data_IF_330238401252
#
_entry.id   IF_330238401252
#
_cell.length_a   1.000
_cell.length_b   1.000
_cell.length_c   1.000
_cell.angle_alpha   90.00
_cell.angle_beta   90.00
_cell.angle_gamma   90.00
#
_symmetry.space_group_name_H-M   'P 1'
#
loop_
_entity.id
_entity.type
_entity.pdbx_description
1 polymer ?
#
# COMPACT_ATOMS: atom_id res chain seq x y z
N UNK A 1 -31.25 -0.60 6.77
CA UNK A 1 -32.71 -0.75 6.80
C UNK A 1 -32.88 -1.80 6.66
N UNK A 2 -33.29 -3.14 7.14
CA UNK A 2 -34.01 -4.12 6.73
C UNK A 2 -35.06 -4.02 6.01
N UNK A 3 -35.15 -4.21 4.52
CA UNK A 3 -36.10 -4.18 3.32
C UNK A 3 -36.75 -5.29 3.66
N UNK A 4 -37.79 -5.78 4.54
CA UNK A 4 -38.91 -6.48 4.70
C UNK A 4 -40.10 -6.62 3.31
N UNK A 5 -39.69 -5.36 2.89
CA UNK A 5 -41.01 -5.03 1.05
C UNK A 5 -40.37 -6.04 0.88
N UNK A 6 -38.85 -5.61 0.00
CA UNK A 6 -38.31 -6.83 -1.04
C UNK A 6 -38.16 -8.13 -0.74
N UNK A 7 -37.99 -8.78 0.70
CA UNK A 7 -38.07 -10.26 0.99
C UNK A 7 -39.64 -11.13 0.85
N UNK A 8 -41.04 -9.85 1.04
CA UNK A 8 -42.27 -10.31 0.67
C UNK A 8 -42.39 -10.33 -0.49
N UNK A 9 -41.67 -9.50 -1.45
CA UNK A 9 -41.74 -9.80 -3.27
C UNK A 9 -41.09 -10.73 -3.55
N UNK A 10 -39.99 -11.04 -2.99
CA UNK A 10 -39.18 -12.33 -3.40
C UNK A 10 -39.88 -13.56 -3.06
N UNK A 11 -40.55 -13.89 -2.30
CA UNK A 11 -41.14 -14.78 -0.96
C UNK A 11 -42.65 -14.83 -2.39
N UNK A 12 -43.20 -13.86 -2.55
CA UNK A 12 -44.32 -14.12 -3.11
C UNK A 12 -43.99 -14.61 -4.64
N UNK A 13 -42.94 -14.33 -5.31
CA UNK A 13 -42.88 -14.63 -6.81
C UNK A 13 -42.01 -15.85 -6.75
N UNK A 14 -41.30 -16.36 -6.08
CA UNK A 14 -40.72 -17.77 -5.48
C UNK A 14 -42.15 -18.74 -5.60
N UNK A 15 -42.66 -18.12 -4.53
CA UNK A 15 -43.84 -18.91 -4.26
C UNK A 15 -45.26 -19.58 -5.66
N UNK A 16 -45.16 -18.14 -6.26
CA UNK A 16 -46.02 -18.19 -7.56
C UNK A 16 -45.21 -18.79 -8.90
N UNK A 17 -43.75 -18.64 -9.01
CA UNK A 17 -43.06 -19.92 -9.43
C UNK A 17 -43.14 -21.31 -9.49
N UNK A 18 -42.69 -21.70 -7.81
CA UNK A 18 -42.88 -23.18 -7.21
C UNK A 18 -44.22 -23.69 -7.56
N UNK A 19 -45.47 -22.71 -7.26
CA UNK A 19 -46.98 -23.44 -7.69
C UNK A 19 -46.96 -23.52 -9.10
N UNK A 20 -46.59 -23.31 -10.52
CA UNK A 20 -46.43 -23.33 -11.46
C UNK A 20 -45.52 -24.41 -12.47
N UNK A 21 -44.56 -24.38 -12.05
CA UNK A 21 -43.61 -25.01 -12.59
C UNK A 21 -42.64 -25.78 -11.53
N UNK A 22 -42.65 -25.96 -10.25
CA UNK A 22 -41.85 -27.14 -9.39
C UNK A 22 -40.72 -26.00 -8.91
N UNK A 23 -40.01 -26.48 -8.09
CA UNK A 23 -38.84 -26.01 -7.36
C UNK A 23 -37.76 -26.02 -8.51
N UNK A 24 -36.99 -24.97 -8.19
CA UNK A 24 -35.72 -24.11 -9.04
C UNK A 24 -34.47 -25.69 -9.43
N UNK A 25 -34.67 -26.12 -8.58
CA UNK A 25 -33.04 -27.29 -8.36
C UNK A 25 -34.13 -28.53 -9.14
N UNK A 26 -35.46 -28.72 -9.92
CA UNK A 26 -35.57 -29.73 -10.73
C UNK A 26 -35.14 -29.20 -12.18
N UNK A 27 -35.14 -30.83 -12.96
CA UNK A 27 -33.85 -30.60 -14.24
C UNK A 27 -34.40 -29.71 -14.67
N UNK A 28 -35.19 -29.73 -15.43
CA UNK A 28 -36.08 -28.79 -16.25
C UNK A 28 -36.02 -27.39 -16.51
N UNK A 29 -36.50 -26.74 -14.66
CA UNK A 29 -36.36 -25.55 -14.19
C UNK A 29 -34.52 -25.37 -14.32
N UNK A 30 -33.76 -26.12 -13.34
CA UNK A 30 -32.01 -26.00 -13.59
C UNK A 30 -31.59 -25.65 -14.93
N UNK A 31 -31.85 -26.31 -15.74
CA UNK A 31 -31.12 -26.04 -17.15
C UNK A 31 -31.50 -24.54 -17.62
N UNK A 32 -32.62 -24.28 -17.37
CA UNK A 32 -33.75 -22.91 -18.18
C UNK A 32 -32.85 -21.60 -17.30
N UNK A 33 -32.63 -21.99 -15.75
CA UNK A 33 -32.16 -20.84 -15.11
C UNK A 33 -30.94 -20.46 -15.01
N UNK A 34 -30.10 -21.54 -15.42
CA UNK A 34 -28.80 -21.44 -15.69
C UNK A 34 -27.75 -20.59 -17.15
N UNK A 35 -29.07 -20.77 -18.24
CA UNK A 35 -29.18 -20.03 -19.40
C UNK A 35 -28.59 -18.19 -18.58
N UNK A 36 -29.37 -18.00 -17.68
CA UNK A 36 -29.15 -17.04 -17.36
C UNK A 36 -27.83 -16.56 -16.54
N UNK A 37 -26.79 -15.66 -16.65
CA UNK A 37 -25.75 -14.97 -16.02
C UNK A 37 -25.81 -15.02 -14.75
N UNK A 38 -27.33 -14.71 -13.64
CA UNK A 38 -27.40 -14.51 -13.05
C UNK A 38 -28.15 -15.92 -12.01
N UNK A 39 -28.04 -16.96 -13.35
CA UNK A 39 -28.83 -18.00 -12.38
C UNK A 39 -28.23 -19.06 -11.42
N UNK A 40 -27.11 -18.79 -11.42
CA UNK A 40 -26.46 -19.24 -9.62
C UNK A 40 -26.77 -18.53 -8.40
N UNK A 41 -27.13 -17.26 -8.71
CA UNK A 41 -27.37 -16.70 -7.42
C UNK A 41 -28.86 -16.94 -7.18
N UNK A 42 -29.92 -17.38 -8.02
CA UNK A 42 -31.12 -17.68 -8.22
C UNK A 42 -31.08 -18.99 -7.48
N UNK A 43 -30.25 -19.97 -7.75
CA UNK A 43 -29.98 -20.83 -7.18
C UNK A 43 -29.98 -21.02 -5.33
N UNK A 44 -29.30 -20.13 -4.79
CA UNK A 44 -29.15 -20.16 -3.46
C UNK A 44 -30.68 -19.81 -2.15
N UNK A 45 -31.54 -19.59 -3.14
CA UNK A 45 -32.75 -19.02 -2.55
C UNK A 45 -33.69 -20.49 -2.05
N UNK A 46 -33.58 -21.65 -2.26
CA UNK A 46 -33.55 -22.85 -2.79
C UNK A 46 -32.05 -23.92 -1.60
N UNK A 47 -32.44 -24.50 -0.88
CA UNK A 47 -31.69 -25.66 -0.37
C UNK A 47 -32.09 -26.87 -0.10
N UNK A 48 -31.12 -27.49 -0.54
CA UNK A 48 -31.46 -29.60 -0.17
C UNK A 48 -31.43 -29.50 1.19
N UNK A 49 -32.46 -30.19 2.14
CA UNK A 49 -32.36 -30.55 3.02
C UNK A 49 -33.31 -31.86 3.16
N UNK A 50 -31.95 -32.65 3.37
CA UNK A 50 -31.98 -34.48 3.11
C UNK A 50 -32.78 -34.72 1.75
N UNK A 51 -33.78 -35.09 1.53
CA UNK A 51 -34.53 -35.24 -0.01
C UNK A 51 -35.55 -34.20 -0.38
N UNK A 52 -35.80 -33.21 0.52
CA UNK A 52 -36.95 -32.03 0.30
C UNK A 52 -36.11 -31.01 -0.15
N UNK A 53 -36.52 -30.02 -1.21
CA UNK A 53 -36.10 -28.57 -1.31
C UNK A 53 -36.58 -27.75 -0.66
N UNK A 54 -35.80 -27.13 0.08
CA UNK A 54 -36.62 -26.07 0.88
C UNK A 54 -36.19 -24.14 0.57
N UNK A 55 -37.09 -23.40 0.82
CA UNK A 55 -36.34 -22.18 0.78
C UNK A 55 -35.07 -21.81 1.97
N UNK A 56 -34.16 -20.99 1.78
CA UNK A 56 -32.99 -20.81 1.98
C UNK A 56 -33.09 -19.64 3.38
N UNK A 57 -32.35 -19.47 4.32
CA UNK A 57 -32.53 -18.33 5.30
C UNK A 57 -32.85 -17.30 4.77
N UNK A 58 -32.11 -16.76 3.54
CA UNK A 58 -32.49 -15.17 3.03
C UNK A 58 -33.73 -14.92 2.92
N UNK A 59 -34.58 -16.33 2.58
CA UNK A 59 -35.99 -15.94 2.39
C UNK A 59 -37.32 -15.54 3.86
N UNK A 60 -36.01 -15.75 4.85
CA UNK A 60 -37.11 -15.93 5.95
C UNK A 60 -36.15 -14.26 6.83
N UNK A 61 -34.88 -14.52 6.92
CA UNK A 61 -34.23 -13.46 7.87
C UNK A 61 -33.28 -12.93 7.07
N UNK A 62 -32.44 -12.15 7.22
CA UNK A 62 -31.02 -11.48 6.84
C UNK A 62 -29.88 -12.18 7.13
N UNK A 63 -29.22 -12.79 6.30
CA UNK A 63 -28.44 -14.05 6.07
C UNK A 63 -26.99 -13.23 6.19
N UNK A 64 -26.56 -11.80 5.99
CA UNK A 64 -25.95 -11.08 6.06
C UNK A 64 -25.13 -10.08 7.36
N UNK A 65 -26.74 -10.45 8.30
CA UNK A 65 -25.99 -9.83 9.81
C UNK A 65 -26.84 -11.31 11.04
N UNK A 66 -25.80 -11.33 11.72
CA UNK A 66 -25.94 -12.01 12.85
C UNK A 66 -26.72 -10.98 14.00
N UNK A 67 -27.79 -11.84 14.04
CA UNK A 67 -28.97 -10.86 15.14
C UNK A 67 -27.67 -10.93 16.43
N UNK A 68 -26.99 -9.68 16.86
CA UNK A 68 -26.83 -9.08 18.03
C UNK A 68 -27.70 -8.89 18.96
N UNK A 69 -27.89 -10.17 20.01
CA UNK A 69 -28.32 -10.45 21.29
C UNK A 69 -28.46 -9.08 22.35
N UNK A 70 -29.63 -8.63 21.93
CA UNK A 70 -30.04 -6.97 22.77
C UNK A 70 -29.32 -7.03 24.13
N UNK A 71 -29.18 -8.29 24.97
CA UNK A 71 -29.11 -8.48 26.36
C UNK A 71 -28.00 -8.88 26.60
N UNK A 72 -27.20 -8.81 25.39
CA UNK A 72 -25.57 -9.69 26.21
C UNK A 72 -24.53 -8.21 25.91
N UNK A 73 -24.57 -7.81 27.39
CA UNK A 73 -23.41 -6.55 27.15
C UNK A 73 -22.00 -7.02 26.43
N UNK A 74 -21.71 -6.55 25.94
CA UNK A 74 -20.02 -7.18 25.64
C UNK A 74 -18.73 -6.07 26.01
N UNK A 75 -17.64 -6.56 26.81
CA UNK A 75 -16.66 -5.79 27.47
C UNK A 75 -16.18 -5.05 26.28
N UNK A 76 -15.18 -3.54 26.22
CA UNK A 76 -15.06 -2.69 25.20
C UNK A 76 -13.98 -3.53 24.20
N UNK A 77 -13.45 -4.70 24.56
CA UNK A 77 -12.36 -5.33 23.64
C UNK A 77 -13.40 -6.07 22.59
N UNK A 78 -14.32 -6.95 23.47
CA UNK A 78 -15.13 -7.84 22.64
C UNK A 78 -16.18 -6.82 21.47
N UNK A 79 -16.89 -5.60 21.63
CA UNK A 79 -17.03 -4.74 21.17
C UNK A 79 -16.35 -4.27 20.25
N UNK A 80 -14.95 -4.20 20.32
CA UNK A 80 -14.13 -3.45 19.16
C UNK A 80 -14.26 -4.38 18.55
N UNK A 81 -13.38 -5.60 18.56
CA UNK A 81 -13.17 -6.68 17.92
C UNK A 81 -14.96 -7.37 16.98
N UNK A 82 -15.68 -6.77 17.56
CA UNK A 82 -17.24 -7.44 17.08
C UNK A 82 -17.13 -6.54 15.71
N UNK A 83 -17.43 -4.69 16.47
CA UNK A 83 -17.59 -4.23 15.19
C UNK A 83 -16.06 -4.22 14.37
N UNK A 84 -14.99 -4.34 14.03
CA UNK A 84 -14.14 -4.52 12.94
C UNK A 84 -14.64 -5.43 12.39
N UNK A 85 -14.94 -6.81 12.90
CA UNK A 85 -15.42 -8.08 12.04
C UNK A 85 -16.73 -7.91 11.82
N UNK A 86 -17.69 -6.59 11.63
CA UNK A 86 -19.04 -6.68 11.20
C UNK A 86 -18.75 -5.20 10.48
N UNK A 87 -17.36 -4.32 10.99
CA UNK A 87 -17.75 -2.85 9.97
C UNK A 87 -16.56 -2.68 9.19
N UNK A 88 -15.64 -3.42 9.54
CA UNK A 88 -14.06 -3.27 9.39
C UNK A 88 -13.35 -2.09 9.71
N UNK A 89 -14.24 -1.48 10.44
CA UNK A 89 -13.87 -0.34 11.33
C UNK A 89 -14.26 -0.38 12.94
N UNK A 90 -13.25 0.43 13.85
CA UNK A 90 -13.94 1.00 15.22
C UNK A 90 -15.27 1.92 15.19
N UNK A 91 -16.56 1.29 15.03
CA UNK A 91 -17.40 2.24 14.80
C UNK A 91 -17.59 2.75 16.46
N UNK A 92 -18.15 3.89 16.53
CA UNK A 92 -17.94 4.27 18.42
C UNK A 92 -19.58 4.24 18.66
N UNK A 93 -20.62 4.59 17.91
CA UNK A 93 -22.04 4.49 18.15
C UNK A 93 -22.24 2.69 18.03
N UNK A 94 -21.67 2.08 17.48
CA UNK A 94 -21.89 0.32 18.08
C UNK A 94 -21.08 -0.30 19.37
N UNK A 95 -20.06 1.15 19.43
CA UNK A 95 -19.36 0.41 20.36
C UNK A 95 -20.00 0.49 22.37
N UNK A 96 -20.84 1.70 21.79
CA UNK A 96 -21.33 2.42 23.04
C UNK A 96 -22.73 1.66 23.24
N UNK A 97 -23.63 1.48 21.82
CA UNK A 97 -24.95 0.77 22.23
C UNK A 97 -24.85 -0.86 22.67
N UNK A 98 -23.25 -1.71 22.38
CA UNK A 98 -22.79 -3.17 22.88
C UNK A 98 -22.61 -3.41 23.95
N UNK A 99 -21.75 -1.97 24.74
CA UNK A 99 -21.12 -2.20 26.00
C UNK A 99 -22.06 -1.31 26.72
N UNK A 100 -22.83 -0.24 26.57
CA UNK A 100 -23.59 0.45 27.44
C UNK A 100 -22.93 0.62 28.12
N UNK A 101 -22.03 1.89 27.84
CA UNK A 101 -20.82 2.67 28.44
C UNK A 101 -21.03 4.23 27.49
N UNK A 102 -20.32 4.84 28.23
CA UNK A 102 -20.43 6.27 27.82
C UNK A 102 -18.72 6.18 26.80
N UNK A 103 -18.97 7.37 25.50
CA UNK A 103 -17.68 7.25 25.17
C UNK A 103 -16.67 7.65 25.86
N UNK A 104 -16.44 8.30 26.79
CA UNK A 104 -14.72 8.32 27.44
C UNK A 104 -14.39 7.27 28.34
N UNK A 105 -15.30 6.54 28.92
CA UNK A 105 -15.14 4.67 29.45
C UNK A 105 -14.53 3.98 28.35
N UNK A 106 -15.62 4.15 27.30
CA UNK A 106 -14.98 3.25 26.08
C UNK A 106 -13.66 3.37 25.36
N UNK A 107 -13.09 5.13 25.13
CA UNK A 107 -11.86 5.78 25.44
C UNK A 107 -10.71 5.16 25.69
N UNK A 108 -10.87 5.15 27.81
CA UNK A 108 -10.39 4.84 28.75
C UNK A 108 -10.11 3.41 28.92
N UNK A 109 -10.92 2.37 28.49
CA UNK A 109 -10.69 0.89 28.00
C UNK A 109 -10.03 0.89 27.00
N UNK A 110 -10.06 1.05 25.89
CA UNK A 110 -9.36 0.77 24.57
C UNK A 110 -8.54 1.90 24.61
N UNK A 111 -7.16 2.07 25.30
CA UNK A 111 -6.69 2.66 25.30
C UNK A 111 -5.37 2.36 25.09
N UNK A 112 -4.22 2.47 23.60
CA UNK A 112 -3.46 2.13 23.21
C UNK A 112 -4.05 0.81 22.16
N UNK A 113 -5.43 0.61 22.17
CA UNK A 113 -6.25 -0.15 20.78
C UNK A 113 -6.62 0.83 19.85
N UNK A 114 -7.08 1.65 20.21
CA UNK A 114 -7.63 2.79 19.11
C UNK A 114 -6.61 4.18 19.15
N UNK A 115 -6.63 4.89 18.39
CA UNK A 115 -5.91 6.00 18.04
C UNK A 115 -6.78 7.13 17.28
N UNK A 116 -6.97 8.04 17.86
CA UNK A 116 -7.84 9.44 17.16
C UNK A 116 -7.52 9.67 15.96
N UNK A 117 -7.80 9.62 14.56
CA UNK A 117 -7.21 10.56 13.61
C UNK A 117 -7.93 11.67 13.14
N UNK A 118 -7.35 12.89 13.08
CA UNK A 118 -8.45 14.44 13.13
C UNK A 118 -8.53 14.35 11.70
N UNK A 119 -7.85 13.64 10.75
CA UNK A 119 -7.97 13.82 9.52
C UNK A 119 -9.36 13.29 8.79
N UNK A 120 -9.69 12.39 9.70
CA UNK A 120 -11.04 11.74 8.99
C UNK A 120 -11.95 12.00 10.57
N UNK A 121 -11.61 12.41 11.53
CA UNK A 121 -12.32 12.86 12.33
C UNK A 121 -13.09 11.29 13.20
N UNK A 122 -12.08 10.56 13.21
CA UNK A 122 -12.11 9.13 13.16
C UNK A 122 -11.47 8.27 14.44
N UNK A 123 -12.14 7.27 14.99
CA UNK A 123 -11.23 6.51 15.72
C UNK A 123 -10.71 5.39 15.07
N UNK A 124 -9.49 5.42 14.71
CA UNK A 124 -8.90 4.04 14.37
C UNK A 124 -8.08 2.80 14.66
N UNK A 125 -8.62 1.75 14.67
CA UNK A 125 -7.53 0.59 15.38
C UNK A 125 -6.24 0.40 14.98
N UNK A 126 -5.53 0.35 15.95
CA UNK A 126 -3.90 0.05 16.15
C UNK A 126 -3.08 -0.14 14.74
N UNK A 127 -3.84 -1.52 14.47
CA UNK A 127 -3.11 -2.08 13.47
C UNK A 127 -3.32 -1.16 12.14
N UNK A 128 -4.25 -0.62 11.59
CA UNK A 128 -4.49 0.32 10.42
C UNK A 128 -3.72 1.64 11.47
N UNK A 129 -4.06 2.35 12.27
CA UNK A 129 -3.23 3.61 12.68
C UNK A 129 -1.80 3.63 12.29
N UNK A 130 -1.17 2.91 13.59
CA UNK A 130 -0.12 2.64 13.55
C UNK A 130 1.15 2.15 12.31
N UNK A 131 0.46 2.04 11.20
CA UNK A 131 0.94 1.30 9.72
C UNK A 131 0.88 2.04 8.56
N UNK A 132 1.84 1.56 7.44
CA UNK A 132 2.14 2.72 6.52
C UNK A 132 3.15 3.31 6.53
N UNK A 133 3.19 4.71 6.09
CA UNK A 133 3.78 5.44 6.02
C UNK A 133 3.36 6.35 7.13
N UNK A 134 4.26 5.97 8.12
CA UNK A 134 4.36 6.39 9.76
C UNK A 134 4.57 7.84 9.99
N UNK A 135 5.86 8.83 9.15
CA UNK A 135 6.11 9.64 9.36
C UNK A 135 5.49 10.75 8.16
N UNK A 136 4.65 10.60 7.23
CA UNK A 136 4.20 11.12 6.18
C UNK A 136 2.65 11.60 7.17
N UNK A 137 2.35 10.22 8.05
CA UNK A 137 0.72 10.17 8.88
C UNK A 137 0.99 11.29 10.35
N UNK A 138 2.16 11.08 11.09
CA UNK A 138 2.28 11.86 11.74
C UNK A 138 2.40 13.72 11.32
N UNK A 139 3.15 13.92 10.06
CA UNK A 139 3.35 15.43 9.81
C UNK A 139 1.80 15.50 10.14
N UNK A 140 0.44 14.92 8.77
CA UNK A 140 -0.61 15.33 8.63
C UNK A 140 -1.20 15.92 9.35
N UNK A 141 -1.31 14.41 10.56
CA UNK A 141 -1.83 14.75 12.27
C UNK A 141 -1.45 15.67 12.87
N UNK A 142 -0.34 16.30 13.08
CA UNK A 142 0.17 17.44 13.60
C UNK A 142 -0.18 18.28 13.24
N UNK A 143 -0.69 18.86 11.46
CA UNK A 143 -1.19 19.71 11.11
C UNK A 143 -2.64 20.26 11.44
N UNK A 144 -2.99 19.56 11.80
CA UNK A 144 -4.57 19.77 12.27
C UNK A 144 -4.81 20.12 13.96
N UNK A 145 -3.42 20.01 14.75
CA UNK A 145 -3.46 20.44 16.40
C UNK A 145 -4.27 21.86 16.45
N UNK A 146 -4.04 22.54 15.28
CA UNK A 146 -4.38 24.04 15.50
C UNK A 146 -5.66 24.37 15.26
N UNK A 147 -6.34 23.53 14.76
CA UNK A 147 -7.71 23.56 14.84
C UNK A 147 -8.78 22.46 15.92
N UNK A 148 -8.18 22.08 16.28
CA UNK A 148 -8.66 20.77 17.27
C UNK A 148 -8.99 21.52 18.81
N UNK A 149 -10.54 20.80 19.65
CA UNK A 149 -10.37 21.37 20.87
C UNK A 149 -9.47 20.56 21.72
N UNK A 150 -9.46 21.31 23.17
CA UNK A 150 -8.25 21.00 23.98
C UNK A 150 -8.53 19.37 24.24
N UNK A 151 -9.91 18.98 24.17
CA UNK A 151 -10.12 16.82 24.34
C UNK A 151 -9.17 16.40 22.96
N UNK A 152 -9.88 16.75 21.50
CA UNK A 152 -9.37 16.19 20.54
C UNK A 152 -7.88 16.37 20.21
N UNK A 153 -7.24 17.48 21.25
CA UNK A 153 -5.63 17.88 21.20
C UNK A 153 -4.95 16.50 21.67
N UNK A 154 -5.60 16.54 22.85
CA UNK A 154 -4.79 15.27 23.81
C UNK A 154 -4.48 14.07 23.50
N UNK A 155 -5.95 13.83 22.82
CA UNK A 155 -5.97 12.57 21.84
C UNK A 155 -4.82 12.33 21.00
N UNK A 156 -4.71 13.54 19.97
CA UNK A 156 -3.80 13.84 19.11
C UNK A 156 -2.81 13.88 19.38
N UNK A 157 -2.46 14.16 20.84
CA UNK A 157 -0.48 14.00 20.76
C UNK A 157 -0.39 12.60 21.33
N UNK A 158 -1.62 12.01 22.23
CA UNK A 158 -1.66 10.21 22.10
C UNK A 158 -1.21 9.75 21.25
N UNK A 159 -1.58 10.03 20.10
CA UNK A 159 -1.51 9.55 18.91
C UNK A 159 -0.38 10.27 17.87
N UNK A 160 0.02 11.18 18.10
CA UNK A 160 1.44 11.24 17.66
C UNK A 160 2.25 10.59 18.23
N UNK A 161 2.29 10.51 19.71
CA UNK A 161 3.51 9.91 20.21
C UNK A 161 3.11 8.42 20.18
N UNK A 162 2.64 7.94 19.86
CA UNK A 162 2.01 6.50 19.47
C UNK A 162 2.94 5.98 17.77
N UNK A 163 2.90 7.01 16.98
CA UNK A 163 3.49 7.07 15.30
C UNK A 163 4.83 7.49 15.70
N UNK A 164 5.07 8.20 16.95
CA UNK A 164 6.44 8.23 16.94
C UNK A 164 6.94 7.05 17.59
N UNK A 165 6.78 6.49 18.42
CA UNK A 165 7.13 5.20 18.83
C UNK A 165 7.03 4.09 17.70
N UNK A 166 6.65 3.56 17.22
CA UNK A 166 6.98 2.78 15.81
C UNK A 166 6.95 3.29 14.85
N UNK A 167 7.71 4.54 14.86
CA UNK A 167 8.68 5.66 13.69
C UNK A 167 10.67 3.90 13.83
N UNK A 168 10.32 4.00 12.47
CA UNK A 168 11.84 3.15 12.36
C UNK A 168 13.05 4.70 12.87
N UNK A 169 13.78 3.17 13.33
CA UNK A 169 15.24 4.15 13.76
C UNK A 169 15.78 4.84 12.24
N UNK A 170 16.50 5.88 12.48
CA UNK A 170 16.86 6.89 11.59
C UNK A 170 17.91 6.05 10.88
N UNK A 171 18.22 5.65 9.74
CA UNK A 171 19.56 5.22 9.39
C UNK A 171 20.21 6.51 8.78
N UNK A 172 21.52 6.58 9.37
CA UNK A 172 22.69 7.03 9.64
C UNK A 172 23.14 7.79 8.27
N UNK A 173 24.07 8.61 8.08
CA UNK A 173 24.66 9.15 6.86
C UNK A 173 25.69 7.83 6.46
N UNK A 174 26.49 7.29 7.57
CA UNK A 174 27.87 6.36 7.10
C UNK A 174 26.84 5.14 6.60
N UNK A 175 25.31 4.82 6.76
CA UNK A 175 24.94 3.34 5.83
C UNK A 175 23.96 3.62 4.80
N UNK A 176 23.66 4.69 4.79
CA UNK A 176 23.00 4.79 3.42
C UNK A 176 24.13 4.87 2.63
N UNK A 177 23.34 4.02 1.38
CA UNK A 177 24.25 3.85 0.09
C UNK A 177 24.13 5.11 -1.44
N UNK A 178 24.43 5.98 -1.42
CA UNK A 178 24.13 7.13 -1.92
C UNK A 178 24.83 6.92 -3.76
N UNK A 179 24.05 6.82 -4.51
CA UNK A 179 24.48 6.68 -5.52
C UNK A 179 23.79 7.84 -6.47
N UNK A 180 24.71 8.55 -7.54
CA UNK A 180 24.59 9.91 -8.60
C UNK A 180 24.22 9.45 -9.38
N UNK A 181 22.82 10.44 -9.20
CA UNK A 181 21.59 10.40 -9.98
C UNK A 181 20.34 9.84 -9.50
N UNK A 182 20.50 9.20 -8.56
CA UNK A 182 19.03 9.06 -7.87
C UNK A 182 17.94 10.56 -7.68
N UNK A 183 16.59 10.18 -8.08
CA UNK A 183 16.11 11.11 -8.00
C UNK A 183 15.50 11.78 -7.01
N UNK A 184 15.46 10.88 -5.79
CA UNK A 184 15.00 11.54 -4.20
C UNK A 184 16.08 12.73 -3.97
N UNK A 185 17.34 12.84 -4.14
CA UNK A 185 18.11 13.85 -4.03
C UNK A 185 17.70 15.33 -5.01
N UNK A 186 18.07 16.54 -4.45
CA UNK A 186 17.50 17.21 -5.18
C UNK A 186 19.27 17.82 -6.17
N UNK A 187 18.52 18.33 -7.39
CA UNK A 187 19.08 18.59 -8.54
C UNK A 187 20.18 19.89 -7.94
N UNK A 188 19.86 20.79 -7.55
CA UNK A 188 20.88 22.03 -6.50
C UNK A 188 21.99 20.99 -6.07
N UNK A 189 21.80 19.77 -5.27
CA UNK A 189 23.47 18.89 -5.06
C UNK A 189 24.00 18.85 -6.41
N UNK A 190 23.35 18.25 -7.56
CA UNK A 190 24.31 18.02 -8.39
C UNK A 190 24.58 18.90 -9.35
N UNK A 191 23.82 20.13 -9.22
CA UNK A 191 24.48 21.17 -9.91
C UNK A 191 25.45 21.85 -8.82
N UNK A 192 25.03 22.20 -7.74
CA UNK A 192 26.82 22.50 -6.65
C UNK A 192 27.99 21.95 -7.38
N UNK A 193 27.81 20.50 -7.07
CA UNK A 193 29.13 19.17 -7.45
C UNK A 193 29.59 19.60 -8.82
N UNK A 194 28.59 19.83 -9.92
CA UNK A 194 28.86 19.95 -11.22
C UNK A 194 29.76 21.52 -11.63
N UNK A 195 29.24 22.23 -10.75
CA UNK A 195 30.29 24.31 -10.78
C UNK A 195 31.19 23.67 -10.42
N UNK A 196 32.27 22.61 -9.21
CA UNK A 196 32.90 22.56 -8.61
C UNK A 196 33.53 21.54 -9.53
N UNK A 197 33.26 20.25 -10.04
CA UNK A 197 33.87 19.72 -11.13
C UNK A 197 34.51 20.34 -12.46
N UNK A 198 33.55 21.47 -12.47
CA UNK A 198 33.98 22.09 -14.03
C UNK A 198 34.74 23.56 -14.21
N UNK A 199 35.00 23.70 -12.90
CA UNK A 199 34.85 24.80 -12.37
C UNK A 199 34.41 26.13 -13.07
N UNK A 200 33.20 25.90 -13.18
CA UNK A 200 32.44 26.73 -13.58
C UNK A 200 30.58 26.90 -13.76
N UNK A 201 30.00 27.90 -13.47
CA UNK A 201 28.61 27.79 -13.20
C UNK A 201 27.61 26.88 -13.61
N UNK A 202 26.85 25.54 -13.24
CA UNK A 202 26.31 24.61 -14.05
C UNK A 202 25.19 24.16 -13.47
N UNK A 203 23.83 24.38 -14.36
CA UNK A 203 22.69 23.95 -14.08
C UNK A 203 22.49 22.81 -14.35
N UNK A 204 21.55 22.05 -13.16
CA UNK A 204 20.89 20.87 -13.53
C UNK A 204 19.86 20.77 -13.07
N UNK A 205 19.16 20.20 -14.74
CA UNK A 205 17.25 20.34 -14.28
C UNK A 205 16.83 18.11 -14.30
N UNK A 206 15.79 18.51 -13.88
CA UNK A 206 15.39 17.20 -13.94
C UNK A 206 13.71 17.05 -14.34
N UNK A 207 13.72 16.17 -15.90
CA UNK A 207 12.20 16.15 -15.81
C UNK A 207 11.80 14.76 -15.85
N UNK A 208 10.61 14.96 -14.80
CA UNK A 208 10.02 13.53 -14.82
C UNK A 208 9.23 12.85 -15.23
N UNK A 209 8.56 13.85 -16.57
CA UNK A 209 7.96 12.87 -17.77
C UNK A 209 8.38 11.79 -18.29
N UNK A 210 9.96 12.37 -18.91
CA UNK A 210 10.54 11.67 -19.78
C UNK A 210 11.90 11.13 -18.90
N UNK A 211 11.91 11.03 -17.40
CA UNK A 211 12.85 10.75 -16.64
C UNK A 211 14.43 10.85 -17.29
N UNK A 212 14.64 11.90 -17.76
CA UNK A 212 15.67 13.06 -18.08
C UNK A 212 16.16 13.72 -17.85
N UNK A 213 17.74 14.05 -17.61
CA UNK A 213 18.29 15.05 -16.64
C UNK A 213 18.96 15.85 -17.73
N UNK A 214 18.90 17.30 -18.11
CA UNK A 214 19.70 18.92 -19.38
C UNK A 214 20.77 18.58 -17.60
N UNK A 215 22.36 19.37 -18.27
CA UNK A 215 23.54 19.90 -17.73
C UNK A 215 23.39 20.73 -19.14
N UNK A 216 23.45 22.48 -18.44
CA UNK A 216 24.19 23.30 -19.27
C UNK A 216 25.65 24.33 -18.29
N UNK A 217 26.30 24.06 -18.59
CA UNK A 217 27.22 24.88 -18.48
C UNK A 217 27.37 26.35 -19.18
N UNK A 218 27.83 27.37 -18.28
CA UNK A 218 27.79 29.03 -18.51
C UNK A 218 28.60 29.07 -18.89
N UNK A 219 29.41 28.71 -19.06
CA UNK A 219 30.58 29.27 -19.86
C UNK A 219 31.85 28.22 -19.95
N UNK A 220 32.61 28.92 -21.30
CA UNK A 220 33.53 27.48 -21.33
C UNK A 220 34.51 26.85 -20.45
N UNK A 221 34.64 25.19 -20.27
CA UNK A 221 35.15 24.81 -18.83
C UNK A 221 36.90 24.39 -19.81
N UNK A 222 37.71 24.71 -19.80
CA UNK A 222 38.96 23.91 -19.91
C UNK A 222 38.78 22.42 -19.41
N UNK A 223 38.03 21.90 -18.08
CA UNK A 223 38.26 20.32 -17.72
C UNK A 223 37.24 19.60 -18.34
N UNK A 224 35.62 20.40 -18.84
CA UNK A 224 34.81 20.17 -19.04
C UNK A 224 35.01 19.64 -20.98
N UNK A 225 35.75 20.44 -21.59
CA UNK A 225 36.34 20.12 -22.96
C UNK A 225 37.80 19.18 -23.09
N UNK A 226 38.81 19.44 -22.25
CA UNK A 226 40.15 18.77 -22.36
C UNK A 226 39.93 17.40 -21.64
N UNK A 227 39.49 17.49 -20.60
CA UNK A 227 39.78 16.41 -18.98
C UNK A 227 39.17 15.66 -19.46
N UNK A 228 37.37 15.90 -19.47
CA UNK A 228 36.08 14.95 -19.28
C UNK A 228 35.33 14.76 -20.92
N UNK A 229 36.72 15.07 -22.07
CA UNK A 229 36.04 15.22 -23.52
C UNK A 229 36.14 13.76 -23.89
N UNK A 230 35.43 13.25 -25.07
CA UNK A 230 35.48 11.78 -25.43
C UNK A 230 35.21 12.10 -26.73
N UNK A 231 35.36 12.14 -28.07
CA UNK A 231 35.01 12.34 -29.19
C UNK A 231 34.41 13.50 -29.28
N UNK A 232 32.78 13.53 -29.25
CA UNK A 232 31.93 14.29 -29.40
C UNK A 232 31.18 14.66 -28.01
N UNK A 233 31.26 13.96 -27.34
CA UNK A 233 30.97 13.94 -25.45
C UNK A 233 31.46 15.04 -24.97
N UNK A 234 30.82 16.03 -24.73
CA UNK A 234 31.88 16.62 -23.33
C UNK A 234 31.54 16.56 -22.00
N UNK A 235 32.18 17.31 -21.38
CA UNK A 235 31.89 16.79 -19.69
C UNK A 235 30.41 17.04 -19.69
N UNK A 236 30.11 18.11 -19.73
CA UNK A 236 28.64 18.01 -19.43
C UNK A 236 27.25 16.74 -20.48
N UNK A 237 28.33 16.08 -21.69
CA UNK A 237 27.08 15.02 -21.94
C UNK A 237 27.75 14.14 -20.88
N UNK A 238 28.90 13.97 -20.45
CA UNK A 238 29.64 12.65 -19.81
C UNK A 238 28.87 12.74 -17.99
N UNK A 239 28.57 13.91 -17.90
CA UNK A 239 27.66 14.47 -16.50
C UNK A 239 26.10 13.81 -16.64
N UNK A 240 25.41 14.22 -17.65
CA UNK A 240 23.96 13.07 -17.84
C UNK A 240 24.78 11.64 -17.98
N UNK A 241 25.33 11.29 -18.75
CA UNK A 241 25.26 9.71 -18.56
C UNK A 241 25.80 9.59 -17.06
N UNK A 242 26.68 9.56 -16.46
CA UNK A 242 26.96 9.97 -15.25
C UNK A 242 25.48 9.80 -14.11
N UNK A 243 24.92 10.87 -14.34
CA UNK A 243 23.35 11.20 -13.42
C UNK A 243 22.69 9.66 -14.06
N UNK A 244 22.51 8.97 -15.52
CA UNK A 244 21.63 8.08 -16.03
C UNK A 244 21.89 6.63 -15.49
N UNK A 245 23.26 6.66 -15.07
CA UNK A 245 24.16 4.85 -15.43
C UNK A 245 24.35 4.70 -16.47
N UNK A 246 24.25 5.61 -17.43
CA UNK A 246 24.52 5.00 -18.75
C UNK A 246 26.25 5.13 -19.26
N UNK A 247 26.33 4.60 -20.54
CA UNK A 247 27.37 4.66 -21.51
C UNK A 247 26.83 5.34 -23.07
N UNK A 248 27.37 6.49 -23.28
CA UNK A 248 27.43 6.98 -25.16
C UNK A 248 27.99 5.79 -25.64
N UNK A 249 27.03 5.70 -26.67
CA UNK A 249 27.07 4.76 -28.26
C UNK A 249 28.08 5.99 -28.84
N UNK A 250 29.29 5.12 -29.04
CA UNK A 250 30.34 5.86 -29.54
C UNK A 250 30.54 5.34 -31.10
N UNK A 251 30.38 5.74 -32.43
CA UNK A 251 31.01 5.35 -33.46
C UNK A 251 32.12 5.53 -34.36
N UNK A 252 32.65 5.05 -35.22
CA UNK A 252 33.42 5.23 -36.05
C UNK A 252 33.49 4.66 -37.33
N UNK A 253 33.68 5.64 -38.61
CA UNK A 253 33.79 4.79 -39.97
C UNK A 253 34.83 4.46 -40.15
N UNK A 254 34.20 3.11 -40.67
CA UNK A 254 35.50 2.55 -41.36
C UNK A 254 35.07 2.09 -42.56
N UNK A 255 36.56 1.63 -43.42
CA UNK A 255 35.87 1.51 -44.74
C UNK A 255 35.82 0.06 -45.09
N UNK A 256 35.35 -0.42 -45.57
CA UNK A 256 34.94 -2.52 -45.56
C UNK A 256 34.24 -2.64 -47.22
N UNK A 257 35.32 -2.72 -48.01
CA UNK A 257 35.14 -3.47 -49.15
C UNK A 257 34.42 -2.25 -50.17
N UNK A 258 35.18 -0.83 -49.72
CA UNK A 258 34.75 0.07 -50.29
C UNK A 258 33.91 1.13 -50.13
N UNK A 259 33.07 0.56 -49.09
CA UNK A 259 31.68 1.30 -48.90
C UNK A 259 32.17 1.84 -47.47
N UNK A 260 31.59 3.21 -46.96
CA UNK A 260 31.78 3.42 -45.70
C UNK A 260 30.82 2.78 -44.38
N UNK A 261 31.24 2.18 -43.76
CA UNK A 261 30.32 1.54 -42.59
C UNK A 261 30.49 2.28 -41.34
N UNK A 262 29.42 2.91 -40.34
CA UNK A 262 29.96 2.57 -38.98
C UNK A 262 30.01 1.67 -38.10
N UNK A 263 30.91 1.39 -37.59
CA UNK A 263 30.87 0.30 -36.67
C UNK A 263 31.12 1.36 -35.03
N UNK A 264 30.99 0.52 -33.47
CA UNK A 264 31.53 0.80 -32.31
C UNK A 264 32.39 1.29 -32.53
N UNK A 265 33.00 2.54 -31.18
CA UNK A 265 34.59 2.76 -31.18
C UNK A 265 34.50 2.37 -29.82
N UNK A 266 34.76 1.09 -29.92
CA UNK A 266 34.87 0.36 -28.34
C UNK A 266 35.93 1.37 -27.19
N UNK A 267 37.15 1.28 -27.91
CA UNK A 267 38.05 2.31 -27.27
C UNK A 267 37.76 3.57 -26.92
N UNK A 268 36.76 4.56 -27.55
CA UNK A 268 36.08 5.57 -27.25
C UNK A 268 35.08 5.36 -25.78
N UNK A 269 34.34 4.15 -26.68
CA UNK A 269 33.25 3.79 -25.10
C UNK A 269 33.83 3.22 -23.85
N UNK A 270 35.22 2.52 -24.01
CA UNK A 270 36.12 2.44 -22.78
C UNK A 270 36.27 4.05 -21.80
N UNK A 271 36.77 4.50 -23.37
CA UNK A 271 36.97 5.55 -22.44
C UNK A 271 36.39 6.92 -21.34
N UNK A 272 34.97 6.75 -22.52
CA UNK A 272 34.12 7.36 -22.03
C UNK A 272 33.42 7.14 -20.51
N UNK A 273 33.34 5.68 -20.30
CA UNK A 273 32.97 5.02 -19.27
C UNK A 273 33.89 5.02 -17.63
N UNK A 274 35.09 4.76 -18.37
CA UNK A 274 36.43 5.25 -17.61
C UNK A 274 35.82 6.72 -16.92
N UNK A 275 35.74 7.82 -17.87
CA UNK A 275 35.42 8.88 -17.21
C UNK A 275 33.85 9.01 -16.34
N UNK A 276 32.96 8.70 -16.77
CA UNK A 276 31.60 8.62 -16.23
C UNK A 276 32.08 7.73 -14.54
N UNK A 277 32.87 6.48 -14.83
CA UNK A 277 32.97 6.79 -13.27
C UNK A 277 33.66 7.37 -12.69
N UNK A 278 34.68 8.31 -13.44
CA UNK A 278 35.43 8.80 -11.87
C UNK A 278 34.82 10.02 -11.74
N UNK A 279 33.56 10.50 -12.88
CA UNK A 279 33.06 11.84 -11.94
C UNK A 279 31.43 10.98 -11.13
N UNK A 280 31.76 10.32 -11.00
CA UNK A 280 30.69 9.05 -10.04
C UNK A 280 31.16 8.82 -9.01
N UNK A 281 32.40 8.38 -8.90
CA UNK A 281 33.31 8.68 -7.61
C UNK A 281 34.34 9.87 -6.99
N UNK A 282 33.82 10.62 -7.77
CA UNK A 282 34.80 12.45 -7.70
C UNK A 282 32.98 12.74 -6.63
N UNK A 283 32.04 12.79 -7.22
CA UNK A 283 31.20 13.18 -6.68
C UNK A 283 30.73 12.00 -5.20
N UNK A 284 30.88 10.93 -5.11
CA UNK A 284 30.82 10.54 -3.35
C UNK A 284 31.75 11.04 -2.48
N UNK A 285 33.11 11.27 -2.98
CA UNK A 285 34.07 12.00 -2.20
C UNK A 285 34.17 13.56 -1.78
N UNK A 286 33.07 14.38 -2.62
CA UNK A 286 32.44 15.75 -2.68
C UNK A 286 31.70 15.70 -1.61
N UNK A 287 30.95 14.62 -2.31
CA UNK A 287 29.77 14.31 -0.59
C UNK A 287 29.69 14.32 0.56
N UNK A 288 31.17 13.74 0.76
CA UNK A 288 31.41 13.36 2.04
C UNK A 288 32.01 14.48 2.70
N UNK A 289 32.70 15.13 1.80
CA UNK A 289 33.27 16.54 2.76
C UNK A 289 31.96 17.49 2.92
N UNK A 290 30.59 17.57 2.43
CA UNK A 290 29.79 18.17 2.50
C UNK A 290 29.67 18.66 4.24
N UNK A 291 29.09 20.07 4.42
CA UNK A 291 28.55 20.46 5.98
C UNK A 291 27.68 19.76 6.54
N UNK A 292 27.87 19.00 7.61
CA UNK A 292 26.50 18.04 8.27
C UNK A 292 25.30 18.47 7.91
N UNK A 293 25.11 20.00 7.81
CA UNK A 293 23.87 20.02 7.36
C UNK A 293 23.21 19.97 6.35
N UNK A 294 24.01 19.14 5.26
CA UNK A 294 23.66 18.87 4.00
C UNK A 294 23.65 17.16 3.81
N UNK A 295 24.30 16.87 5.05
CA UNK A 295 24.27 15.43 5.19
C UNK A 295 23.16 15.32 5.95
N UNK A 296 22.58 15.74 7.23
CA UNK A 296 21.34 15.60 7.87
C UNK A 296 20.34 16.19 7.45
N UNK A 297 20.22 16.90 5.97
CA UNK A 297 19.52 16.86 4.84
C UNK A 297 18.97 15.99 4.36
N UNK A 298 20.05 15.21 3.52
CA UNK A 298 20.00 14.23 2.74
C UNK A 298 19.58 12.90 3.85
N UNK A 299 20.13 12.59 4.77
CA UNK A 299 19.29 11.72 6.03
C UNK A 299 18.17 11.62 6.39
N UNK A 300 17.32 13.22 6.57
CA UNK A 300 15.78 13.36 6.83
C UNK A 300 15.39 12.85 5.67
N UNK A 301 15.47 13.34 3.82
CA UNK A 301 14.88 13.09 2.95
C UNK A 301 14.28 11.51 2.74
N UNK A 302 15.90 10.89 3.08
CA UNK A 302 16.18 9.75 2.71
C UNK A 302 14.63 8.21 3.88
N UNK A 303 15.24 9.16 4.81
CA UNK A 303 14.69 7.98 6.00
C UNK A 303 12.70 8.83 5.79
N UNK A 304 12.42 10.06 5.62
CA UNK A 304 11.46 9.78 5.49
C UNK A 304 10.54 9.44 3.62
N UNK A 305 11.77 9.37 2.94
CA UNK A 305 11.24 8.50 1.69
C UNK A 305 11.17 7.44 1.47
N UNK A 306 12.27 6.44 2.49
CA UNK A 306 12.26 4.84 2.34
C UNK A 306 12.24 4.03 3.49
N UNK A 307 12.72 5.18 4.74
CA UNK A 307 12.47 4.00 6.06
C UNK A 307 11.80 4.74 7.18
N UNK A 308 10.51 5.33 6.11
CA UNK A 308 9.40 5.75 6.82
C UNK A 308 7.82 4.43 7.08
N UNK A 309 8.11 3.38 6.32
CA UNK A 309 6.85 2.88 6.21
C UNK A 309 7.18 1.22 7.53
N UNK A 310 6.04 1.30 8.19
CA UNK A 310 6.05 0.32 9.04
C UNK A 310 4.63 -0.42 8.71
N UNK A 311 5.05 -1.85 8.42
CA UNK A 311 4.28 -2.77 7.79
C UNK A 311 3.13 -3.18 8.25
N UNK A 312 1.76 -3.29 8.25
CA UNK A 312 0.57 -3.32 8.87
C UNK A 312 0.92 -5.13 9.42
N UNK A 313 0.63 -5.15 10.63
CA UNK A 313 0.18 -6.39 11.00
C UNK A 313 -1.15 -7.09 11.47
N UNK A 314 -1.96 -7.80 10.45
CA UNK A 314 -3.29 -8.16 10.54
C UNK A 314 -3.54 -9.06 11.68
N UNK A 315 -4.00 -9.26 12.60
CA UNK A 315 -4.57 -10.21 13.51
C UNK A 315 -6.06 -10.42 13.39
N UNK A 316 -6.15 -11.32 12.85
CA UNK A 316 -7.35 -12.17 12.70
C UNK A 316 -7.90 -13.29 13.58
N UNK A 317 -7.15 -13.66 14.54
CA UNK A 317 -7.40 -14.14 15.96
C UNK A 317 -8.87 -14.38 16.60
N UNK A 318 -9.34 -12.94 16.44
CA UNK A 318 -10.97 -12.33 16.87
C UNK A 318 -11.79 -12.48 16.18
N UNK A 319 -11.63 -12.91 14.40
CA UNK A 319 -12.43 -13.50 13.53
C UNK A 319 -13.35 -14.72 14.01
N UNK A 320 -14.63 -14.57 13.97
CA UNK A 320 -15.36 -16.13 14.15
C UNK A 320 -16.23 -16.13 12.69
N UNK A 321 -16.46 -17.56 12.20
CA UNK A 321 -16.88 -18.03 11.16
C UNK A 321 -18.41 -18.89 11.55
N UNK A 322 -19.27 -18.46 11.89
CA UNK A 322 -20.07 -19.29 12.54
C UNK A 322 -21.33 -19.98 11.12
N UNK A 323 -21.01 -20.05 9.76
CA UNK A 323 -21.51 -20.28 8.76
C UNK A 323 -20.71 -21.06 8.12
N UNK A 324 -19.38 -21.18 8.86
CA UNK A 324 -18.21 -22.24 7.83
C UNK A 324 -18.84 -23.56 8.78
N UNK A 325 -18.60 -24.76 8.27
CA UNK A 325 -18.95 -25.84 8.83
C UNK A 325 -17.38 -26.52 8.38
N UNK A 326 -16.71 -27.42 9.39
CA UNK A 326 -15.57 -27.70 9.18
C UNK A 326 -15.95 -29.48 9.28
N UNK A 327 -16.96 -30.37 8.89
CA UNK A 327 -17.13 -31.70 9.10
C UNK A 327 -16.70 -32.70 7.93
N UNK A 328 -16.36 -31.92 6.82
CA UNK A 328 -15.42 -32.21 5.79
C UNK A 328 -14.38 -32.23 5.92
N UNK A 329 -13.49 -31.43 6.51
CA UNK A 329 -11.94 -30.94 6.44
C UNK A 329 -11.06 -31.63 7.77
N UNK A 330 -9.84 -32.14 7.37
CA UNK A 330 -9.15 -32.79 8.45
C UNK A 330 -8.65 -31.87 9.72
N UNK A 331 -9.21 -30.56 9.57
CA UNK A 331 -9.22 -29.19 10.99
C UNK A 331 -10.66 -28.52 11.47
N UNK A 332 -10.49 -28.34 12.45
CA UNK A 332 -11.76 -28.07 13.07
C UNK A 332 -11.77 -26.22 12.78
N UNK A 333 -11.23 -25.65 12.38
CA UNK A 333 -11.03 -24.25 12.26
C UNK A 333 -10.19 -24.04 11.02
N UNK A 334 -10.00 -22.48 11.17
CA UNK A 334 -9.12 -22.02 10.09
C UNK A 334 -7.50 -22.08 10.66
N UNK A 335 -6.49 -21.80 10.09
CA UNK A 335 -5.08 -21.50 10.13
C UNK A 335 -5.31 -20.14 10.92
N UNK A 336 -4.29 -19.37 11.82
CA UNK A 336 -4.06 -18.35 11.98
C UNK A 336 -3.62 -17.61 10.99
N UNK A 337 -2.74 -17.53 9.68
CA UNK A 337 -2.64 -17.59 9.01
C UNK A 337 -3.24 -16.99 8.08
N UNK A 338 -4.35 -17.72 7.48
CA UNK A 338 -5.59 -17.61 6.93
C UNK A 338 -6.38 -16.55 7.26
N UNK A 339 -6.89 -16.81 9.13
CA UNK A 339 -7.13 -15.75 9.69
C UNK A 339 -6.85 -14.40 9.55
N UNK A 340 -5.67 -13.91 9.49
CA UNK A 340 -5.16 -13.12 9.15
C UNK A 340 -5.10 -12.60 7.59
N UNK A 341 -4.70 -13.28 6.91
CA UNK A 341 -5.14 -13.26 5.20
C UNK A 341 -6.63 -12.72 5.13
N UNK A 342 -7.54 -12.99 5.77
CA UNK A 342 -8.81 -12.45 5.73
C UNK A 342 -9.15 -11.27 6.26
N UNK A 343 -8.71 -11.60 7.60
CA UNK A 343 -8.46 -9.69 8.04
C UNK A 343 -7.62 -8.81 7.48
N UNK A 344 -6.88 -8.64 6.69
CA UNK A 344 -6.29 -7.81 6.08
C UNK A 344 -7.08 -7.72 4.71
N UNK A 345 -8.14 -8.43 3.87
CA UNK A 345 -8.86 -8.40 2.69
C UNK A 345 -9.99 -7.65 3.47
N UNK A 346 -10.65 -7.85 4.93
CA UNK A 346 -11.65 -6.87 5.07
C UNK A 346 -11.55 -5.82 5.14
N UNK A 347 -10.02 -5.58 5.70
CA UNK A 347 -9.50 -3.70 6.40
C UNK A 347 -9.54 -3.43 5.08
N UNK A 348 -9.25 -3.95 4.03
CA UNK A 348 -8.22 -3.08 3.12
C UNK A 348 -9.27 -3.18 1.64
N UNK A 349 -10.39 -4.16 1.88
CA UNK A 349 -10.97 -4.16 0.70
C UNK A 349 -10.68 -5.24 -0.57
N UNK A 350 -9.69 -5.60 0.13
CA UNK A 350 -9.27 -6.31 -1.23
C UNK A 350 -7.25 -6.39 -0.88
N UNK A 351 -6.69 -7.02 -1.63
CA UNK A 351 -5.09 -7.36 -1.86
C UNK A 351 -4.62 -8.31 -2.31
N UNK A 352 -3.14 -9.10 -2.31
CA UNK A 352 -2.46 -10.11 -2.67
C UNK A 352 -2.59 -10.61 -1.90
N UNK A 353 -2.22 -12.18 -1.78
CA UNK A 353 -2.51 -13.04 -1.09
C UNK A 353 -0.77 -13.78 -1.59
N UNK A 354 0.00 -13.69 -1.00
CA UNK A 354 1.32 -14.48 -1.16
C UNK A 354 1.80 -15.37 -0.45
N UNK A 355 0.70 -16.45 -0.17
CA UNK A 355 1.15 -17.12 0.38
C UNK A 355 1.95 -18.76 -0.44
N UNK A 356 2.31 -19.53 0.29
CA UNK A 356 3.05 -20.65 -0.39
C UNK A 356 2.32 -21.78 -0.86
N UNK A 357 2.57 -22.46 -1.93
CA UNK A 357 1.18 -23.61 -2.37
C UNK A 357 1.25 -24.61 -0.76
N UNK A 358 -0.18 -25.14 -1.02
CA UNK A 358 -0.72 -25.72 -0.08
C UNK A 358 -0.79 -25.43 1.07
N UNK A 359 -1.27 -23.72 1.13
CA UNK A 359 -1.63 -23.11 2.78
C UNK A 359 -3.00 -22.49 2.08
N UNK A 360 -4.14 -23.24 1.94
CA UNK A 360 -5.79 -23.00 1.56
C UNK A 360 -5.97 -22.21 0.88
N UNK A 361 -5.07 -21.11 0.23
CA UNK A 361 -5.16 -20.11 -0.39
C UNK A 361 -6.97 -19.81 -0.97
N UNK A 362 -7.50 -21.15 -1.37
CA UNK A 362 -8.65 -21.31 -1.90
C UNK A 362 -9.60 -20.95 -0.70
N UNK A 363 -9.36 -21.60 0.67
CA UNK A 363 -10.45 -21.64 1.38
C UNK A 363 -10.49 -19.97 1.71
N UNK A 364 -9.26 -19.25 1.91
CA UNK A 364 -9.46 -17.52 2.24
C UNK A 364 -9.82 -17.11 1.01
N UNK A 365 -9.93 -17.65 -0.20
CA UNK A 365 -11.36 -16.52 -0.80
C UNK A 365 -12.10 -17.03 -0.49
N UNK A 366 -12.42 -18.40 -0.65
CA UNK A 366 -14.03 -18.84 -0.35
C UNK A 366 -14.62 -18.07 1.14
N UNK A 367 -13.90 -17.98 1.80
CA UNK A 367 -14.34 -17.02 3.02
C UNK A 367 -14.46 -15.78 3.39
N UNK A 368 -13.53 -14.98 2.73
CA UNK A 368 -13.28 -14.09 2.07
C UNK A 368 -14.47 -13.08 1.19
N UNK A 369 -15.10 -14.09 0.39
CA UNK A 369 -16.53 -13.25 -0.57
C UNK A 369 -17.67 -13.19 0.63
#
# INVERSE_FOLDING_TARGET
KEDNGLRRELNARYDAFVAKWGCFHENDNKEFIMLDSLGVEVFTIEMQLGKDLVKSDIMREPVAFKKIDPNKRLTPIEALASSLNFYGRGDMDYLMQSTDSAEEEIIGDLKGEIFYNPAIGEWEHKGKFLSGNVIAKCKEIGSYLSELTDREKDWTETAVKALADVTPEAIPYEELDINMGERWIDTKLYADFATELFETETSVMYFDVNDTYIVRLQSYSPVAYNTYFVRNYDGGDLFVHALHDTVPEITKEIYRNGDKVRVPDEEAIQEAATKIQEIRDRFNRWLDRQPIEVRDELVRVYNERFNCYVRPHYDGSAQTFPQLSFEQFPYDSLYPSQKDAIWMIKQNGGGICWHEVGTGKTMIMCVAA
#
